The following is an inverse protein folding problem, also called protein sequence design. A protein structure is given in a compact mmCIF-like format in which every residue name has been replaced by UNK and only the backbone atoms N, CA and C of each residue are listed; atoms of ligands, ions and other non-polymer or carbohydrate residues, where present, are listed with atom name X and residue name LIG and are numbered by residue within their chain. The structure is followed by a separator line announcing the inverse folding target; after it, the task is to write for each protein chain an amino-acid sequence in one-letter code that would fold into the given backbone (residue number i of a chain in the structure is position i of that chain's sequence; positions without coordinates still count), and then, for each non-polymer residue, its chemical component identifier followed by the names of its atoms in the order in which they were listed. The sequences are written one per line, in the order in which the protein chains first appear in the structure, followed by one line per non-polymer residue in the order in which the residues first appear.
data_IF_638149365811
#
_entry.id   IF_638149365811
#
_cell.length_a   1.000
_cell.length_b   1.000
_cell.length_c   1.000
_cell.angle_alpha   90.00
_cell.angle_beta   90.00
_cell.angle_gamma   90.00
#
_symmetry.space_group_name_H-M   'P 1'
#
loop_
_entity.id
_entity.type
_entity.pdbx_description
1 polymer ?
#
# COMPACT_ATOMS: atom_id res chain seq x y z
N UNK A 1 -16.70 11.26 -2.77
CA UNK A 1 -15.18 11.71 -1.53
C UNK A 1 -14.61 12.33 -2.85
N UNK A 2 -13.88 13.53 -2.22
CA UNK A 2 -12.93 14.79 -3.19
C UNK A 2 -11.43 14.05 -3.35
N UNK A 3 -10.91 12.99 -2.70
CA UNK A 3 -9.49 12.55 -2.78
C UNK A 3 -9.68 11.52 -3.64
N UNK A 4 -9.10 10.83 -4.58
CA UNK A 4 -9.24 9.61 -5.09
C UNK A 4 -8.55 8.73 -4.71
N UNK A 5 -7.21 9.05 -3.79
CA UNK A 5 -6.51 8.17 -3.52
C UNK A 5 -6.17 8.90 -1.75
N UNK A 6 -6.01 7.85 -1.18
CA UNK A 6 -5.88 8.00 0.35
C UNK A 6 -4.56 6.97 1.03
N UNK A 7 -4.16 7.56 1.51
CA UNK A 7 -2.63 6.57 2.12
C UNK A 7 -2.55 6.53 3.45
N UNK A 8 -2.55 5.34 3.75
CA UNK A 8 -2.51 5.05 5.59
C UNK A 8 -1.23 4.18 5.90
N UNK A 9 0.09 4.74 6.96
CA UNK A 9 0.85 4.42 7.07
C UNK A 9 1.05 4.09 9.02
N UNK A 10 1.66 3.63 9.47
CA UNK A 10 2.08 3.59 10.56
C UNK A 10 2.84 2.85 11.53
N UNK A 11 2.74 2.43 12.89
CA UNK A 11 3.51 1.72 14.15
C UNK A 11 2.26 1.02 14.77
N UNK A 12 2.18 -0.25 14.78
CA UNK A 12 1.40 -0.84 15.11
C UNK A 12 -0.15 -0.74 15.06
N UNK A 13 -1.51 -0.33 16.18
CA UNK A 13 -2.40 -0.76 16.04
C UNK A 13 -3.06 0.34 15.09
N UNK A 14 -4.26 -0.61 14.34
CA UNK A 14 -5.26 0.65 13.77
C UNK A 14 -7.12 -0.12 14.44
N UNK A 15 -7.93 0.78 14.05
CA UNK A 15 -9.04 0.09 14.93
C UNK A 15 -10.00 1.61 14.18
N UNK A 16 -11.04 0.82 13.47
CA UNK A 16 -12.29 1.60 12.44
C UNK A 16 -13.35 1.23 13.56
N UNK A 17 -14.32 2.21 13.78
CA UNK A 17 -15.43 2.14 14.09
C UNK A 17 -16.52 1.23 12.92
N UNK A 18 -17.90 1.29 13.43
CA UNK A 18 -18.57 0.67 12.07
C UNK A 18 -18.82 1.45 11.03
N UNK A 19 -18.54 2.75 11.63
CA UNK A 19 -18.76 4.18 10.68
C UNK A 19 -18.26 4.23 9.64
N UNK A 20 -16.75 4.75 10.34
CA UNK A 20 -15.56 4.34 9.37
C UNK A 20 -15.53 3.32 8.64
N UNK A 21 -15.91 2.24 9.07
CA UNK A 21 -15.99 0.66 8.33
C UNK A 21 -16.42 0.64 7.06
N UNK A 22 -17.83 1.19 7.47
CA UNK A 22 -18.94 1.62 6.53
C UNK A 22 -18.56 2.60 5.47
N UNK A 23 -17.90 3.66 6.14
CA UNK A 23 -17.45 4.72 4.94
C UNK A 23 -16.00 4.46 3.84
N UNK A 24 -15.26 3.64 4.34
CA UNK A 24 -14.10 3.61 4.21
C UNK A 24 -14.84 2.08 2.77
N UNK A 25 -15.51 1.25 3.24
CA UNK A 25 -15.97 0.10 1.98
C UNK A 25 -17.18 0.81 0.96
N UNK A 26 -17.56 2.09 1.32
CA UNK A 26 -18.35 3.21 0.17
C UNK A 26 -17.28 3.45 -0.64
N UNK A 27 -15.96 4.36 0.05
CA UNK A 27 -15.21 4.92 -0.60
C UNK A 27 -14.41 4.13 -1.92
N UNK A 28 -14.07 2.89 -1.12
CA UNK A 28 -13.51 2.12 -2.28
C UNK A 28 -14.30 1.37 -3.38
N UNK A 29 -15.45 0.96 -2.51
CA UNK A 29 -16.26 0.56 -4.16
C UNK A 29 -16.61 1.59 -5.04
N UNK A 30 -16.79 3.07 -3.98
CA UNK A 30 -17.11 3.80 -5.23
C UNK A 30 -15.91 4.83 -5.75
N UNK A 31 -14.78 4.18 -6.38
CA UNK A 31 -13.76 4.13 -7.21
C UNK A 31 -12.70 4.72 -6.76
N UNK A 32 -12.31 4.98 -5.13
CA UNK A 32 -11.59 5.73 -4.32
C UNK A 32 -10.32 4.13 -4.23
N UNK A 33 -9.60 4.60 -3.92
CA UNK A 33 -7.70 3.64 -3.85
C UNK A 33 -7.11 4.18 -2.83
N UNK A 34 -6.76 2.90 -1.95
CA UNK A 34 -6.38 2.82 -0.35
C UNK A 34 -4.62 2.34 -0.66
N UNK A 35 -3.59 3.35 -0.39
CA UNK A 35 -2.21 2.78 -0.24
C UNK A 35 -2.45 2.69 1.43
N UNK A 36 -1.81 1.50 1.84
CA UNK A 36 -1.55 1.26 3.02
C UNK A 36 -0.12 0.76 3.03
N UNK A 37 0.95 1.28 3.75
CA UNK A 37 2.22 1.33 3.72
C UNK A 37 2.49 1.06 5.66
N UNK A 38 3.42 -0.40 5.55
CA UNK A 38 3.65 -1.00 6.98
C UNK A 38 5.13 -0.53 7.20
N UNK A 39 5.24 0.94 8.08
CA UNK A 39 6.31 1.09 8.70
C UNK A 39 6.84 -0.09 10.15
N UNK A 40 6.22 -1.04 10.27
CA UNK A 40 6.34 -2.19 11.21
C UNK A 40 5.09 -2.17 12.55
N UNK A 41 4.24 -3.64 12.28
CA UNK A 41 3.82 -3.57 12.97
C UNK A 41 2.39 -4.17 12.95
N UNK A 42 2.21 -3.02 11.65
CA UNK A 42 0.35 -3.10 11.38
C UNK A 42 0.33 -4.10 10.81
N UNK A 43 0.25 -5.28 10.72
CA UNK A 43 0.35 -6.57 9.57
C UNK A 43 -1.75 -7.27 10.15
N UNK A 44 -1.17 -7.63 11.64
CA UNK A 44 -2.23 -8.20 12.15
C UNK A 44 -3.79 -7.15 12.14
N UNK A 45 -2.98 -5.99 12.49
CA UNK A 45 -4.10 -5.03 12.70
C UNK A 45 -5.42 -4.59 11.34
N UNK A 46 -4.01 -4.54 10.31
CA UNK A 46 -5.04 -3.85 9.09
C UNK A 46 -5.70 -5.37 8.51
N UNK A 47 -5.02 -6.53 8.42
CA UNK A 47 -5.63 -7.66 8.12
C UNK A 47 -7.58 -7.87 9.20
N UNK A 48 -7.28 -7.57 10.59
CA UNK A 48 -8.36 -7.54 11.21
C UNK A 48 -9.36 -6.59 10.60
N UNK A 49 -9.19 -5.35 10.52
CA UNK A 49 -9.66 -4.39 9.89
C UNK A 49 -10.35 -4.21 8.71
N UNK A 50 -9.51 -4.47 7.90
CA UNK A 50 -9.92 -4.95 6.40
C UNK A 50 -10.83 -5.93 6.05
N UNK A 51 -10.67 -7.50 7.06
CA UNK A 51 -11.97 -7.84 7.23
C UNK A 51 -13.49 -7.81 7.23
N UNK A 52 -13.49 -6.17 8.23
CA UNK A 52 -14.43 -5.79 8.65
C UNK A 52 -15.19 -4.89 7.54
N UNK A 53 -14.33 -4.36 6.93
CA UNK A 53 -14.95 -3.53 4.99
C UNK A 53 -15.10 -4.53 4.38
N UNK A 54 -14.36 -5.41 4.28
CA UNK A 54 -14.47 -6.22 3.09
C UNK A 54 -14.63 -7.85 4.08
N UNK A 55 -15.64 -8.41 4.73
CA UNK A 55 -16.11 -9.65 4.84
C UNK A 55 -15.80 -10.88 4.00
N UNK A 56 -16.17 -10.74 2.74
CA UNK A 56 -15.74 -11.79 1.51
C UNK A 56 -15.06 -11.47 1.04
N UNK A 57 -13.88 -10.62 1.10
CA UNK A 57 -12.65 -10.75 0.60
C UNK A 57 -11.05 -10.43 1.14
N UNK A 58 -9.98 -10.97 0.82
CA UNK A 58 -8.97 -11.22 1.85
C UNK A 58 -7.95 -10.40 0.91
N UNK A 59 -6.59 -9.92 1.29
CA UNK A 59 -5.77 -9.71 0.84
C UNK A 59 -5.14 -10.75 -0.05
N UNK A 60 -4.73 -11.12 -0.89
CA UNK A 60 -4.15 -11.81 -1.61
C UNK A 60 -2.32 -11.10 -2.46
N UNK A 61 -1.33 -11.76 -2.61
CA UNK A 61 -0.15 -11.41 -2.78
C UNK A 61 -0.67 -10.87 -4.28
N UNK A 62 -0.01 -9.87 -4.40
CA UNK A 62 -0.15 -9.35 -6.28
C UNK A 62 1.45 -9.80 -7.14
N UNK A 63 1.28 -10.45 -8.16
CA UNK A 63 2.02 -11.07 -8.68
C UNK A 63 2.84 -9.66 -9.00
N UNK A 64 4.13 -10.56 -9.49
CA UNK A 64 4.76 -9.11 -10.04
C UNK A 64 4.57 -8.34 -11.29
N UNK A 65 4.14 -9.26 -12.04
CA UNK A 65 2.96 -8.73 -12.85
C UNK A 65 2.24 -8.25 -13.18
N UNK A 66 1.19 -7.56 -12.10
CA UNK A 66 0.36 -6.58 -11.77
C UNK A 66 1.00 -5.26 -12.76
N UNK A 67 -0.10 -4.69 -12.95
CA UNK A 67 0.25 -3.61 -13.83
C UNK A 67 0.72 -2.61 -12.58
N UNK A 68 0.20 -2.45 -11.68
CA UNK A 68 0.81 -1.42 -10.47
C UNK A 68 2.61 -1.28 -10.17
N UNK A 69 3.29 -2.15 -10.83
CA UNK A 69 4.64 -2.29 -10.80
C UNK A 69 5.09 -2.36 -11.82
N UNK A 70 3.87 -1.53 -13.50
CA UNK A 70 4.41 -1.45 -14.67
C UNK A 70 3.81 -0.01 -14.98
N UNK A 71 4.05 1.11 -14.37
CA UNK A 71 3.24 2.31 -15.05
C UNK A 71 4.94 3.28 -15.77
N UNK A 72 5.21 4.43 -15.25
CA UNK A 72 6.28 4.93 -15.84
C UNK A 72 7.51 4.13 -15.56
N UNK A 73 7.38 3.85 -13.79
CA UNK A 73 8.80 3.09 -13.83
C UNK A 73 8.56 1.57 -13.99
N UNK A 74 8.92 0.49 -14.04
CA UNK A 74 8.92 -0.99 -14.14
C UNK A 74 9.87 -1.46 -13.18
N UNK A 75 9.06 -2.54 -12.29
CA UNK A 75 9.58 -3.27 -11.30
C UNK A 75 9.13 -4.52 -11.49
N UNK A 76 9.70 -4.78 -12.41
CA UNK A 76 9.90 -6.58 -12.23
C UNK A 76 10.12 -7.66 -11.58
N UNK A 77 10.53 -7.06 -9.79
CA UNK A 77 10.82 -7.90 -9.07
C UNK A 77 9.73 -7.58 -7.77
N UNK A 78 8.90 -6.86 -8.17
CA UNK A 78 8.13 -5.73 -7.24
C UNK A 78 8.85 -5.22 -6.08
N UNK A 79 7.78 -4.21 -4.86
CA UNK A 79 8.39 -3.63 -4.36
C UNK A 79 10.12 -3.26 -3.86
N UNK A 80 10.29 -2.20 -4.03
CA UNK A 80 11.97 -1.89 -3.71
C UNK A 80 11.62 -2.23 -2.25
N UNK A 81 12.53 -2.97 -1.47
CA UNK A 81 13.32 -2.75 -0.05
C UNK A 81 13.80 -1.59 0.33
N UNK A 82 12.95 -1.07 1.23
CA UNK A 82 14.24 0.58 1.55
C UNK A 82 14.70 0.11 3.30
N UNK A 83 13.54 -0.10 3.98
CA UNK A 83 14.11 -0.74 5.12
C UNK A 83 14.55 -2.23 5.58
N UNK A 84 14.79 -2.23 6.97
CA UNK A 84 15.16 -4.04 7.24
C UNK A 84 13.85 -3.92 8.52
N UNK A 85 12.94 -5.18 8.15
CA UNK A 85 12.16 -5.84 9.22
C UNK A 85 12.46 -6.98 9.06
N UNK A 86 11.84 -7.97 9.51
CA UNK A 86 12.19 -9.48 9.71
C UNK A 86 12.59 -10.76 9.10
N UNK A 87 13.78 -9.75 8.11
CA UNK A 87 14.52 -10.31 7.05
C UNK A 87 13.69 -10.93 6.23
N UNK A 88 12.32 -10.33 5.64
CA UNK A 88 11.85 -10.95 4.86
C UNK A 88 11.96 -10.37 3.57
N UNK A 89 11.56 -10.65 2.33
CA UNK A 89 11.19 -10.58 1.18
C UNK A 89 10.15 -8.78 0.48
N UNK A 90 10.13 -8.14 0.55
CA UNK A 90 9.19 -6.91 0.76
C UNK A 90 7.84 -7.87 -0.49
N UNK A 91 7.10 -7.06 -0.35
CA UNK A 91 5.45 -7.99 -0.83
C UNK A 91 4.51 -7.24 -0.65
N UNK A 92 3.73 -7.32 -1.90
CA UNK A 92 2.81 -6.64 -2.01
C UNK A 92 0.97 -7.12 -2.35
N UNK A 93 0.57 -6.67 -0.73
CA UNK A 93 -0.81 -7.50 -1.16
C UNK A 93 -2.28 -6.37 -2.05
N UNK A 94 -2.74 -7.40 -2.26
CA UNK A 94 -3.66 -5.97 -2.91
C UNK A 94 -5.76 -6.93 -2.11
N UNK A 95 -6.64 -5.87 -2.53
CA UNK A 95 -8.06 -6.03 -2.38
C UNK A 95 -8.81 -5.89 -3.53
N UNK A 96 -9.15 -7.41 -4.30
CA UNK A 96 -9.74 -6.86 -5.53
C UNK A 96 -11.19 -7.02 -5.62
N UNK A 97 -12.10 -6.00 -5.65
CA UNK A 97 -13.33 -5.82 -6.14
C UNK A 97 -13.83 -5.16 -7.36
N UNK A 98 -14.81 -6.49 -7.83
CA UNK A 98 -15.09 -6.58 -9.37
C UNK A 98 -13.71 -6.40 -10.29
N UNK A 99 -12.64 -7.39 -9.83
CA UNK A 99 -11.52 -6.96 -11.09
C UNK A 99 -10.78 -5.57 -10.96
N UNK A 100 -10.97 -4.66 -10.38
CA UNK A 100 -10.02 -3.54 -10.05
C UNK A 100 -9.56 -3.78 -8.75
N UNK A 101 -8.21 -3.60 -8.64
CA UNK A 101 -7.54 -3.43 -7.18
C UNK A 101 -7.77 -2.09 -6.66
N UNK A 102 -8.72 -2.33 -5.25
CA UNK A 102 -8.99 -0.96 -4.73
C UNK A 102 -8.39 -0.89 -3.46
N UNK A 103 -7.39 -1.65 -2.99
CA UNK A 103 -6.11 -1.79 -1.81
C UNK A 103 -5.10 -1.83 -1.98
N UNK A 104 -3.37 -1.11 -1.94
CA UNK A 104 -2.56 -1.82 -2.31
C UNK A 104 -2.33 -1.79 -0.67
N UNK A 105 -0.89 -3.02 -0.34
CA UNK A 105 -0.62 -2.84 1.20
C UNK A 105 1.12 -3.26 0.54
N UNK A 106 1.57 -2.39 1.16
CA UNK A 106 3.37 -2.38 0.79
C UNK A 106 3.78 -3.23 2.09
N UNK A 107 4.04 -4.44 2.69
CA UNK A 107 4.71 -4.98 3.80
C UNK A 107 6.24 -5.34 3.68
N UNK A 108 6.85 -5.64 4.78
CA UNK A 108 8.08 -5.83 4.54
C UNK A 108 9.13 -5.10 3.82
N UNK A 109 8.83 -3.45 3.58
CA UNK A 109 9.75 -2.55 2.67
C UNK A 109 9.24 -1.39 3.31
N UNK A 110 8.58 -0.77 3.71
CA UNK A 110 8.69 0.64 4.20
C UNK A 110 8.96 1.77 3.19
N UNK A 111 7.85 1.85 1.96
CA UNK A 111 8.36 3.15 1.22
C UNK A 111 8.33 4.62 1.33
N UNK A 112 7.70 4.33 2.71
CA UNK A 112 7.84 5.80 3.14
C UNK A 112 8.86 6.51 4.23
N UNK A 113 9.85 5.47 4.38
CA UNK A 113 11.45 5.93 4.68
C UNK A 113 12.27 6.75 3.84
N UNK A 114 11.75 6.31 2.39
CA UNK A 114 12.33 6.65 1.21
C UNK A 114 11.75 7.90 0.79
N UNK A 115 10.07 8.35 1.06
CA UNK A 115 9.47 9.05 0.56
C UNK A 115 9.98 10.71 1.30
N UNK A 116 10.47 10.58 2.93
CA UNK A 116 10.87 11.29 3.73
C UNK A 116 12.22 12.00 3.18
N UNK A 117 12.27 13.17 4.05
CA UNK A 117 13.52 14.13 3.78
C UNK A 117 14.49 13.50 4.18
N UNK A 118 16.01 13.34 3.67
CA UNK A 118 17.08 12.61 3.31
C UNK A 118 17.56 12.25 5.10
N UNK A 119 17.47 13.47 5.84
CA UNK A 119 17.90 13.26 6.70
C UNK A 119 17.19 12.50 8.24
N UNK A 120 15.92 12.03 7.97
CA UNK A 120 15.22 10.96 8.60
C UNK A 120 15.67 9.91 8.85
N UNK A 121 16.19 9.21 7.81
CA UNK A 121 16.55 7.47 7.40
C UNK A 121 17.92 7.79 6.91
N UNK A 122 18.54 8.54 6.69
CA UNK A 122 19.65 8.32 6.27
C UNK A 122 19.84 7.35 4.82
N UNK A 123 18.71 7.25 3.90
CA UNK A 123 19.10 6.24 3.32
C UNK A 123 20.13 6.38 2.10
N UNK A 124 20.31 5.26 1.39
CA UNK A 124 21.26 5.59 0.32
C UNK A 124 20.39 5.93 -1.15
N UNK A 125 20.64 7.04 -1.60
CA UNK A 125 19.99 8.38 -2.37
C UNK A 125 19.14 6.44 -3.49
N UNK A 126 19.84 5.88 -4.03
CA UNK A 126 19.31 5.09 -4.99
C UNK A 126 18.30 4.44 -4.76
N UNK A 127 18.07 3.65 -3.34
CA UNK A 127 17.18 3.13 -2.97
C UNK A 127 15.68 4.09 -2.70
N UNK A 128 16.48 5.72 -1.99
CA UNK A 128 15.12 6.43 -1.72
C UNK A 128 14.82 6.75 -3.47
N UNK A 129 15.32 7.03 -3.93
CA UNK A 129 14.70 7.45 -5.78
C UNK A 129 14.19 6.02 -6.22
N UNK A 130 14.07 4.86 -6.07
CA UNK A 130 13.03 3.23 -6.35
C UNK A 130 11.70 3.46 -5.35
N UNK A 131 12.63 4.12 -3.85
CA UNK A 131 10.85 4.38 -3.36
C UNK A 131 9.83 5.46 -3.45
N UNK A 132 10.76 6.33 -4.47
CA UNK A 132 10.06 7.52 -4.87
C UNK A 132 9.51 7.18 -6.48
N UNK A 133 9.99 6.16 -7.24
CA UNK A 133 9.44 5.76 -8.45
C UNK A 133 7.85 5.04 -8.12
N UNK A 134 8.41 4.01 -6.79
CA UNK A 134 7.36 3.11 -6.99
C UNK A 134 6.29 3.91 -6.29
N UNK A 135 6.33 4.94 -5.63
CA UNK A 135 5.30 6.05 -5.14
C UNK A 135 4.48 7.04 -6.54
N UNK A 136 5.30 6.74 -7.22
CA UNK A 136 5.12 7.75 -8.93
C UNK A 136 3.89 6.57 -9.21
N UNK A 137 4.66 5.44 -9.26
CA UNK A 137 4.06 4.55 -9.96
C UNK A 137 2.08 4.08 -9.44
N UNK A 138 2.30 4.14 -7.86
CA UNK A 138 0.82 4.14 -6.73
C UNK A 138 -0.04 5.06 -7.47
N UNK A 139 0.45 6.21 -7.22
CA UNK A 139 -0.48 7.69 -7.98
C UNK A 139 -0.64 7.65 -9.17
N UNK A 140 0.21 7.18 -10.19
CA UNK A 140 -0.63 6.89 -11.92
C UNK A 140 -1.36 5.56 -11.39
N UNK A 141 -1.11 4.74 -10.71
CA UNK A 141 -2.39 3.10 -11.00
C UNK A 141 -3.59 3.80 -10.60
N UNK A 142 -3.65 4.73 -9.70
CA UNK A 142 -4.57 5.01 -8.40
C UNK A 142 -5.52 6.21 -9.82
N UNK A 143 -5.12 6.78 -10.75
CA UNK A 143 -5.92 7.59 -11.60
C UNK A 143 -6.00 7.37 -12.20
N UNK A 144 -5.54 6.44 -13.43
CA UNK A 144 -5.42 5.45 -14.86
C UNK A 144 -6.33 4.77 -14.86
N UNK A 145 -7.06 3.84 -13.58
CA UNK A 145 -7.34 2.30 -13.52
C UNK A 145 -8.75 2.79 -13.41
#
# INVERSE_FOLDING_TARGET
FNYPLVHMTGHGNVVFSEQETSNLRTYLTSGGFLHIDDNYGLNQYIWREMKKVFPDLDFVELPYSHPIYHQKYSFPKGLPKVHEHDKKAPQGFGIIYEGRLVCFYTYECDLGDGWEDREVHNDPDNIRQKALQMGANIIEYAFTN
#
